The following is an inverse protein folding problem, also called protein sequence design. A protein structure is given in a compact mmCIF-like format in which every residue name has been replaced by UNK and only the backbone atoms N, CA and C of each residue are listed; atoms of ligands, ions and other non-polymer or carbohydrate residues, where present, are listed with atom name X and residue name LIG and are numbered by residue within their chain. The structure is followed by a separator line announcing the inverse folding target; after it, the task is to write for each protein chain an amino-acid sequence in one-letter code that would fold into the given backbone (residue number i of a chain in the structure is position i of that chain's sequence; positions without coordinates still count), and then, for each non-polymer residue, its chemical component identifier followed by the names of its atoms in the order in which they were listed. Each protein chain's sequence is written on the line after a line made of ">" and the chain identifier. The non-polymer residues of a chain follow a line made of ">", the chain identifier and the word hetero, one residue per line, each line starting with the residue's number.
data_IF_335891333971
#
_entry.id   IF_335891333971
#
_cell.length_a   1.000
_cell.length_b   1.000
_cell.length_c   1.000
_cell.angle_alpha   90.00
_cell.angle_beta   90.00
_cell.angle_gamma   90.00
#
_symmetry.space_group_name_H-M   'P 1'
#
loop_
_entity.id
_entity.type
_entity.pdbx_description
1 polymer ?
#
# COMPACT_ATOMS: atom_id res chain seq x y z
N UNK A 1 33.84 -6.77 58.47
CA UNK A 1 34.31 -6.87 57.38
C UNK A 1 33.05 -5.77 56.54
N UNK A 2 32.70 -4.84 57.00
CA UNK A 2 31.82 -4.13 56.73
C UNK A 2 32.14 -3.29 55.05
N UNK A 3 31.69 -3.51 53.99
CA UNK A 3 31.98 -3.32 52.62
C UNK A 3 31.07 -1.82 52.56
N UNK A 4 32.08 -1.00 52.75
CA UNK A 4 31.26 0.21 53.06
C UNK A 4 31.36 1.06 50.97
N UNK A 5 30.23 0.39 50.55
CA UNK A 5 30.04 1.26 49.06
C UNK A 5 29.76 2.57 48.85
N UNK A 6 30.93 2.70 48.75
CA UNK A 6 31.08 4.72 48.32
C UNK A 6 30.03 5.20 47.63
N UNK A 7 29.39 6.21 47.85
CA UNK A 7 27.63 7.08 46.97
C UNK A 7 28.65 7.41 45.62
N UNK A 8 30.00 7.58 45.46
CA UNK A 8 29.96 7.77 44.02
C UNK A 8 30.29 6.67 43.17
N UNK A 9 30.19 5.51 44.06
CA UNK A 9 30.20 4.29 42.95
C UNK A 9 29.16 3.53 42.93
N UNK A 10 27.98 4.12 44.03
CA UNK A 10 26.38 3.91 43.75
C UNK A 10 25.53 4.86 42.35
N UNK A 11 26.73 5.71 41.98
CA UNK A 11 25.83 6.86 41.21
C UNK A 11 26.30 6.69 40.12
N UNK A 12 27.74 5.74 39.81
CA UNK A 12 28.22 5.70 38.32
C UNK A 12 27.45 4.02 38.24
N UNK A 13 26.83 3.19 39.11
CA UNK A 13 26.10 2.16 38.82
C UNK A 13 24.59 2.31 38.40
N UNK A 14 24.48 3.13 39.18
CA UNK A 14 23.02 3.96 38.69
C UNK A 14 22.75 4.66 37.05
N UNK A 15 23.99 5.19 36.81
CA UNK A 15 23.93 5.90 35.79
C UNK A 15 24.06 5.05 34.65
N UNK A 16 25.22 4.08 34.83
CA UNK A 16 25.57 3.23 33.76
C UNK A 16 24.19 1.97 33.20
N UNK A 17 23.27 1.87 34.68
CA UNK A 17 22.00 1.11 34.27
C UNK A 17 21.15 1.81 33.41
N UNK A 18 20.68 3.25 34.26
CA UNK A 18 20.09 4.16 33.16
C UNK A 18 20.53 4.29 31.99
N UNK A 19 21.53 4.45 31.49
CA UNK A 19 21.90 4.88 29.92
C UNK A 19 21.99 3.30 29.49
N UNK A 20 22.05 2.36 29.74
CA UNK A 20 22.01 0.73 29.25
C UNK A 20 20.26 0.47 28.54
N UNK A 21 19.42 0.67 29.84
CA UNK A 21 18.24 1.00 29.67
C UNK A 21 17.61 1.80 28.31
N UNK A 22 17.53 3.08 28.40
CA UNK A 22 18.17 4.09 27.23
C UNK A 22 18.23 3.27 25.99
N UNK A 23 19.54 3.05 26.32
CA UNK A 23 19.94 2.41 24.41
C UNK A 23 19.03 1.18 24.32
N UNK A 24 18.72 0.23 25.09
CA UNK A 24 17.75 -0.98 24.71
C UNK A 24 16.52 -0.34 24.28
N UNK A 25 16.12 0.73 24.87
CA UNK A 25 14.50 1.44 24.23
C UNK A 25 14.58 1.80 23.11
N UNK A 26 15.85 2.69 23.08
CA UNK A 26 15.71 3.24 21.56
C UNK A 26 16.02 2.31 20.39
N UNK A 27 17.23 1.31 20.70
CA UNK A 27 16.70 -0.02 19.76
C UNK A 27 15.40 -0.67 19.54
N UNK A 28 15.17 -0.91 20.63
CA UNK A 28 13.71 -1.08 20.56
C UNK A 28 12.46 -0.13 19.87
N UNK A 29 12.25 1.18 20.04
CA UNK A 29 11.75 1.74 19.18
C UNK A 29 12.24 1.90 17.40
N UNK A 30 13.43 1.85 17.21
CA UNK A 30 14.03 1.70 16.36
C UNK A 30 14.03 0.63 14.99
N UNK A 31 13.73 -0.51 15.74
CA UNK A 31 13.33 -2.24 15.24
C UNK A 31 12.10 -2.00 14.98
N UNK A 32 11.08 -1.68 16.35
CA UNK A 32 9.58 -1.95 16.18
C UNK A 32 8.61 -0.48 16.12
N UNK A 33 9.81 0.46 15.83
CA UNK A 33 8.90 1.77 15.31
C UNK A 33 8.65 1.94 13.73
N UNK A 34 9.93 1.29 13.58
CA UNK A 34 9.92 1.72 11.62
C UNK A 34 9.08 0.63 11.27
N UNK A 35 9.03 -1.10 11.97
CA UNK A 35 7.74 -1.86 11.50
C UNK A 35 6.23 -1.09 11.50
N UNK A 36 6.08 -0.14 12.54
CA UNK A 36 4.56 0.45 12.39
C UNK A 36 4.35 1.55 11.50
N UNK A 37 5.68 2.04 11.22
CA UNK A 37 5.74 2.91 10.04
C UNK A 37 5.71 2.77 8.70
N UNK A 38 5.92 1.11 8.54
CA UNK A 38 6.20 0.36 7.35
C UNK A 38 4.54 -0.23 7.35
N UNK A 39 4.42 -0.74 8.37
CA UNK A 39 2.71 -1.06 8.63
C UNK A 39 1.36 -0.08 7.96
N UNK A 40 1.43 1.62 8.90
CA UNK A 40 0.64 2.04 8.56
C UNK A 40 0.60 2.83 7.21
N UNK A 41 2.04 2.79 6.13
CA UNK A 41 2.30 3.47 4.81
C UNK A 41 1.37 2.25 4.36
N UNK A 42 1.88 1.15 4.44
CA UNK A 42 1.13 0.01 3.40
C UNK A 42 -0.60 -0.11 3.95
N UNK A 43 -0.81 0.16 4.71
CA UNK A 43 -2.67 0.58 5.57
C UNK A 43 -3.27 2.18 4.45
N UNK A 44 -1.86 3.28 4.53
CA UNK A 44 -2.63 4.34 3.70
C UNK A 44 -2.23 4.48 2.33
N UNK A 45 -1.47 3.18 2.22
CA UNK A 45 -1.18 2.84 0.41
C UNK A 45 -2.33 2.08 -0.14
N UNK A 46 -3.11 1.65 0.80
CA UNK A 46 -4.37 0.60 -0.19
C UNK A 46 -5.55 1.87 -0.48
N UNK A 47 -5.64 2.18 -1.44
CA UNK A 47 -6.45 3.52 -1.85
C UNK A 47 -7.24 3.01 -2.00
N UNK A 48 -8.49 3.17 -1.88
CA UNK A 48 -10.08 2.95 -1.76
C UNK A 48 -10.26 2.95 -3.10
N UNK A 49 -9.96 2.07 -4.23
CA UNK A 49 -10.22 1.15 -5.36
C UNK A 49 -11.56 1.50 -5.58
N UNK A 50 -12.85 1.50 -4.25
CA UNK A 50 -13.97 0.91 -5.24
C UNK A 50 -14.43 2.39 -5.87
N UNK A 51 -15.38 1.61 -6.91
CA UNK A 51 -15.85 2.84 -7.65
C UNK A 51 -15.56 1.67 -9.13
N UNK A 52 -16.06 3.20 -10.11
CA UNK A 52 -15.89 3.26 -11.32
C UNK A 52 -14.35 3.27 -12.31
N UNK A 53 -13.73 3.19 -12.80
CA UNK A 53 -12.50 3.44 -13.41
C UNK A 53 -12.29 3.11 -14.63
N UNK A 54 -12.08 4.59 -15.52
CA UNK A 54 -11.45 3.85 -16.90
C UNK A 54 -9.40 4.18 -17.27
N UNK A 55 -9.83 2.97 -18.21
CA UNK A 55 -8.29 3.13 -18.70
C UNK A 55 -7.85 3.13 -19.81
N UNK A 56 -6.96 4.13 -19.40
CA UNK A 56 -6.64 5.37 -20.52
C UNK A 56 -5.30 5.01 -20.67
N UNK A 57 -4.62 5.35 -22.38
CA UNK A 57 -5.41 5.66 -23.48
C UNK A 57 -6.11 4.15 -24.36
N UNK A 58 -6.00 3.17 -23.92
CA UNK A 58 -6.71 1.93 -24.47
C UNK A 58 -7.78 2.57 -25.48
N UNK A 59 -7.77 1.84 -26.48
CA UNK A 59 -9.20 1.60 -27.61
C UNK A 59 -8.85 0.30 -28.01
N UNK A 60 -10.57 -0.39 -27.58
CA UNK A 60 -11.66 0.30 -27.41
C UNK A 60 -11.88 0.76 -26.08
N UNK A 61 -12.85 1.41 -25.65
CA UNK A 61 -12.87 1.78 -24.08
C UNK A 61 -12.66 1.17 -22.92
N UNK A 62 -12.44 0.55 -22.12
CA UNK A 62 -12.14 0.04 -21.27
C UNK A 62 -12.49 0.36 -19.50
N UNK A 63 -13.91 0.33 -19.02
CA UNK A 63 -13.84 0.36 -17.78
C UNK A 63 -13.82 -0.61 -16.49
N UNK A 64 -13.01 -0.37 -15.65
CA UNK A 64 -13.18 -1.61 -14.62
C UNK A 64 -13.99 -0.77 -12.83
N UNK A 65 -14.78 -1.51 -12.92
CA UNK A 65 -15.49 -1.36 -11.28
C UNK A 65 -14.89 -2.34 -10.87
N UNK A 66 -14.58 -1.68 -9.61
CA UNK A 66 -13.83 -2.42 -8.14
C UNK A 66 -15.45 -2.48 -7.36
N UNK A 67 -15.51 -3.63 -7.02
CA UNK A 67 -16.61 -4.08 -6.22
C UNK A 67 -16.26 -4.10 -4.65
N UNK A 68 -14.74 -4.79 -4.53
CA UNK A 68 -14.62 -5.07 -3.67
C UNK A 68 -12.73 -5.50 -3.61
N UNK A 69 -12.31 -5.14 -2.30
CA UNK A 69 -10.58 -5.39 -2.47
C UNK A 69 -10.20 -6.65 -3.27
N UNK A 70 -11.33 -7.38 -3.13
CA UNK A 70 -10.81 -8.93 -4.08
C UNK A 70 -11.67 -9.22 -5.69
N UNK A 71 -12.43 -8.28 -5.43
CA UNK A 71 -13.47 -8.06 -6.86
C UNK A 71 -13.75 -7.24 -7.94
N UNK A 72 -13.46 -7.28 -8.52
CA UNK A 72 -13.53 -6.41 -10.10
C UNK A 72 -14.75 -6.60 -11.06
N UNK A 73 -15.41 -5.80 -11.66
CA UNK A 73 -15.85 -5.99 -13.07
C UNK A 73 -15.55 -5.80 -13.61
N UNK A 74 -14.62 -5.86 -15.23
CA UNK A 74 -13.97 -5.17 -16.54
C UNK A 74 -15.63 -5.33 -17.22
N UNK A 75 -15.95 -3.92 -17.69
CA UNK A 75 -16.96 -3.31 -18.66
C UNK A 75 -15.95 -3.23 -19.61
N UNK A 76 -16.38 -3.95 -20.73
CA UNK A 76 -16.15 -4.00 -22.35
C UNK A 76 -17.00 -3.39 -22.67
N UNK A 77 -17.24 -3.10 -24.15
CA UNK A 77 -18.48 -2.27 -24.90
C UNK A 77 -19.53 -3.38 -25.27
N UNK A 78 -19.38 -4.43 -25.20
CA UNK A 78 -20.41 -5.49 -24.98
C UNK A 78 -20.22 -6.89 -23.99
N UNK A 79 -19.47 -6.82 -23.40
CA UNK A 79 -18.76 -8.03 -22.43
C UNK A 79 -18.88 -7.42 -21.19
N UNK A 80 -19.00 -7.84 -19.67
CA UNK A 80 -18.76 -7.95 -18.69
C UNK A 80 -18.16 -9.02 -18.13
N UNK A 81 -16.69 -8.87 -17.60
CA UNK A 81 -16.00 -9.93 -17.36
C UNK A 81 -15.24 -9.76 -15.74
N UNK A 82 -15.62 -10.84 -15.34
CA UNK A 82 -15.02 -10.59 -13.88
C UNK A 82 -13.77 -10.97 -13.41
N UNK A 83 -13.44 -10.16 -12.74
CA UNK A 83 -11.92 -10.26 -12.55
C UNK A 83 -11.67 -9.64 -11.06
N UNK A 84 -10.62 -10.75 -10.94
CA UNK A 84 -10.03 -10.81 -9.03
C UNK A 84 -8.60 -10.26 -9.33
N UNK A 85 -8.69 -9.99 -7.95
CA UNK A 85 -7.77 -9.06 -7.80
C UNK A 85 -6.75 -9.47 -6.43
N UNK A 86 -5.42 -9.27 -6.93
CA UNK A 86 -4.66 -9.89 -6.11
C UNK A 86 -3.24 -8.44 -6.08
N UNK A 87 -3.30 -8.21 -4.24
CA UNK A 87 -2.09 -7.49 -4.23
C UNK A 87 -1.09 -8.35 -4.11
N UNK A 88 -0.13 -7.78 -4.29
CA UNK A 88 1.58 -7.90 -4.15
C UNK A 88 2.47 -7.43 -3.24
N UNK A 89 1.65 -6.12 -2.26
CA UNK A 89 2.52 -5.01 -1.81
C UNK A 89 2.83 -3.91 -3.04
N UNK A 90 3.73 -4.29 -3.88
CA UNK A 90 3.67 -2.95 -5.22
C UNK A 90 2.73 -2.52 -5.40
N UNK A 91 1.66 -3.45 -5.85
CA UNK A 91 0.84 -2.77 -6.72
C UNK A 91 -0.45 -4.55 -6.47
N UNK A 92 -1.77 -3.59 -7.21
CA UNK A 92 -2.86 -4.42 -7.95
C UNK A 92 -2.76 -5.05 -8.89
N UNK A 93 -2.59 -6.59 -9.31
CA UNK A 93 -2.89 -7.32 -10.46
C UNK A 93 -4.62 -7.37 -10.86
N UNK A 94 -4.92 -7.92 -11.92
CA UNK A 94 -6.18 -7.96 -12.20
C UNK A 94 -6.39 -9.09 -13.04
N UNK A 95 -6.85 -9.98 -12.88
CA UNK A 95 -6.66 -11.67 -13.19
C UNK A 95 -8.06 -11.80 -13.51
N UNK A 96 -8.23 -12.52 -14.60
CA UNK A 96 -9.55 -13.33 -15.33
C UNK A 96 -9.56 -14.97 -14.22
N UNK A 97 -10.85 -15.37 -14.42
CA UNK A 97 -10.36 -17.09 -14.31
C UNK A 97 -9.98 -17.62 -15.20
N UNK A 98 -9.08 -18.72 -14.79
CA UNK A 98 -8.26 -19.50 -15.09
C UNK A 98 -7.16 -19.07 -16.07
N UNK A 99 -7.31 -17.70 -16.05
CA UNK A 99 -5.63 -17.46 -17.05
C UNK A 99 -4.61 -17.15 -16.06
N UNK A 100 -3.29 -17.77 -17.11
CA UNK A 100 -1.89 -18.19 -15.65
C UNK A 100 -1.27 -16.59 -15.92
N UNK A 101 -1.77 -15.66 -16.92
CA UNK A 101 -1.07 -14.30 -17.14
C UNK A 101 -2.41 -13.08 -16.70
N UNK A 102 -1.88 -12.11 -16.00
CA UNK A 102 -2.47 -10.91 -15.55
C UNK A 102 -2.79 -10.63 -16.28
N UNK A 103 -4.50 -9.99 -16.37
CA UNK A 103 -5.02 -8.78 -17.42
C UNK A 103 -4.42 -7.49 -17.52
N UNK A 104 -3.93 -7.02 -16.46
CA UNK A 104 -3.45 -5.63 -16.05
C UNK A 104 -2.49 -5.93 -14.45
N UNK A 105 -2.04 -5.11 -14.29
CA UNK A 105 -1.36 -4.67 -13.21
C UNK A 105 -1.17 -2.97 -12.85
N UNK A 106 -1.47 -2.46 -11.85
CA UNK A 106 -1.43 -1.69 -11.68
C UNK A 106 -0.60 -0.85 -10.23
N UNK A 107 -0.01 -0.07 -10.18
CA UNK A 107 1.58 0.43 -9.06
C UNK A 107 0.56 1.14 -8.07
N UNK A 108 0.67 1.00 -6.68
CA UNK A 108 0.33 1.44 -5.78
C UNK A 108 1.21 3.58 -5.44
N UNK A 109 1.32 3.85 -6.62
CA UNK A 109 1.54 5.04 -6.91
C UNK A 109 0.98 6.32 -7.59
N UNK A 110 -0.30 6.84 -6.75
CA UNK A 110 -0.62 7.81 -6.89
C UNK A 110 -0.29 8.63 -8.03
N UNK A 111 -0.04 8.75 -9.49
CA UNK A 111 0.84 9.83 -9.64
C UNK A 111 -0.34 11.56 -9.73
N UNK A 112 -1.50 11.50 -9.75
CA UNK A 112 -2.23 12.54 -9.74
C UNK A 112 -3.56 11.72 -8.62
N UNK A 113 -3.69 12.81 -7.74
CA UNK A 113 -5.22 12.36 -6.98
C UNK A 113 -5.96 12.09 -8.12
N UNK A 114 -6.62 10.65 -7.29
CA UNK A 114 -7.88 9.67 -8.67
C UNK A 114 -7.01 8.96 -9.99
N UNK A 115 -6.09 8.96 -10.00
CA UNK A 115 -4.99 8.90 -10.98
C UNK A 115 -3.82 8.01 -10.87
N UNK A 116 -4.02 6.77 -11.26
CA UNK A 116 -3.14 5.37 -10.87
C UNK A 116 -2.28 4.85 -12.04
N UNK A 117 -1.10 4.62 -12.17
CA UNK A 117 -0.45 3.92 -13.49
C UNK A 117 -0.41 3.13 -13.31
N UNK A 118 -0.30 2.19 -14.45
CA UNK A 118 -0.22 0.67 -14.79
C UNK A 118 0.35 0.02 -15.97
N UNK A 119 0.36 -1.10 -16.15
CA UNK A 119 0.04 -2.09 -17.19
C UNK A 119 -1.14 -2.62 -17.42
N UNK A 120 -1.82 -2.35 -18.74
CA UNK A 120 -2.83 -3.83 -19.23
C UNK A 120 -2.28 -4.13 -20.57
N UNK A 121 -2.02 -5.86 -20.41
CA UNK A 121 -1.42 -6.40 -21.03
C UNK A 121 0.33 -5.73 -21.19
N UNK A 122 0.34 -5.58 -22.44
CA UNK A 122 1.90 -4.63 -22.96
C UNK A 122 1.58 -3.23 -22.80
N UNK A 123 0.68 -2.61 -22.82
CA UNK A 123 0.48 -1.24 -23.31
C UNK A 123 0.86 -0.54 -21.44
N UNK A 124 1.01 0.52 -21.62
CA UNK A 124 1.47 1.52 -20.29
C UNK A 124 0.06 2.23 -20.50
N UNK A 125 -0.67 2.09 -18.94
CA UNK A 125 -2.06 2.65 -18.98
C UNK A 125 -2.30 3.43 -17.76
N UNK A 126 -2.96 4.54 -17.62
CA UNK A 126 -4.02 5.00 -16.56
C UNK A 126 -4.65 4.65 -16.08
N UNK A 127 -5.54 4.53 -14.55
CA UNK A 127 -6.54 4.10 -14.07
C UNK A 127 -7.36 5.43 -14.00
N UNK A 128 -8.17 6.32 -14.00
CA UNK A 128 -8.75 7.43 -14.01
C UNK A 128 -10.13 6.87 -13.63
N UNK A 129 -10.44 8.04 -11.93
CA UNK A 129 -11.62 7.28 -11.51
C UNK A 129 -13.00 8.23 -12.02
N UNK A 130 -14.14 7.75 -12.63
CA UNK A 130 -15.35 8.17 -13.48
C UNK A 130 -15.44 9.40 -12.01
N UNK A 131 -16.07 8.62 -11.35
CA UNK A 131 -17.07 9.21 -10.12
C UNK A 131 -15.91 10.41 -9.26
N UNK A 132 -15.33 10.83 -9.68
CA UNK A 132 -14.78 12.21 -9.45
C UNK A 132 -15.39 13.68 -10.36
N UNK A 133 -15.84 13.47 -11.86
CA UNK A 133 -16.08 14.05 -12.60
C UNK A 133 -17.74 14.48 -12.27
N UNK A 134 -18.23 14.61 -11.60
CA UNK A 134 -19.52 15.56 -11.43
C UNK A 134 -18.94 17.12 -11.18
N UNK A 135 -19.21 17.37 -12.06
CA UNK A 135 -19.09 19.27 -12.48
C UNK A 135 -17.51 19.60 -13.27
N UNK A 136 -17.23 20.27 -14.32
CA UNK A 136 -17.40 21.52 -15.29
C UNK A 136 -18.00 21.22 -16.89
N UNK A 137 -19.30 21.30 -16.62
CA UNK A 137 -19.54 21.82 -18.17
C UNK A 137 -18.68 23.22 -18.88
#
# INVERSE_FOLDING_TARGET
>A
MQTGINRRQIILISSGILLAILLCFGIYLYFFGSAKQEFDRRSSSRADLIGTWRVAPIHPLVQIRFLSEKEAVLLEEEKETKLYLLEDGEGLQLRRRGEETPSGYFLFRELKANTWQGLWGEDLVVLKRISAENQTR
#
